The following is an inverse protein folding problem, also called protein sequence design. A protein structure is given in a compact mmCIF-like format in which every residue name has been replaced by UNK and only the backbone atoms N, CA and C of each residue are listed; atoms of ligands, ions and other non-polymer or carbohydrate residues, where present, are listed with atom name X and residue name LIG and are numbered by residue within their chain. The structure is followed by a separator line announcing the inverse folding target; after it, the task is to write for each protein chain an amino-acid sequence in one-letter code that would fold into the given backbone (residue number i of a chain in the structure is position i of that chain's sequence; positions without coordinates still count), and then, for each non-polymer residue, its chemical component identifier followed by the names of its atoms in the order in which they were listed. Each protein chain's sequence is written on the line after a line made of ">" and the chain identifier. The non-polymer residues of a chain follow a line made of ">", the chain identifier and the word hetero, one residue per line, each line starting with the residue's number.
data_IF_968808184699
#
_entry.id   IF_968808184699
#
_cell.length_a   1.000
_cell.length_b   1.000
_cell.length_c   1.000
_cell.angle_alpha   90.00
_cell.angle_beta   90.00
_cell.angle_gamma   90.00
#
_symmetry.space_group_name_H-M   'P 1'
#
loop_
_entity.id
_entity.type
_entity.pdbx_description
1 polymer ?
#
# COMPACT_ATOMS: atom_id res chain seq x y z
N UNK A 1 18.85 7.78 10.57
CA UNK A 1 17.28 7.00 9.36
C UNK A 1 17.44 7.73 8.11
N UNK A 2 17.53 7.51 6.72
CA UNK A 2 17.29 7.99 5.76
C UNK A 2 15.96 7.74 4.82
N UNK A 3 15.55 7.77 4.23
CA UNK A 3 13.79 8.07 3.67
C UNK A 3 14.50 8.42 1.94
N UNK A 4 14.25 7.27 1.03
CA UNK A 4 14.09 7.91 -0.24
C UNK A 4 12.67 7.39 -0.69
N UNK A 5 11.99 8.05 -1.43
CA UNK A 5 11.01 8.37 -2.15
C UNK A 5 11.24 7.15 -3.79
N UNK A 6 10.61 6.00 -3.74
CA UNK A 6 10.65 5.41 -5.36
C UNK A 6 9.90 4.76 -5.98
N UNK A 7 10.12 4.86 -7.32
CA UNK A 7 8.89 4.51 -8.20
C UNK A 7 7.18 6.03 -8.47
N UNK A 8 8.30 6.81 -8.39
CA UNK A 8 7.26 8.31 -8.57
C UNK A 8 6.17 8.19 -7.09
N UNK A 9 6.99 7.79 -5.96
CA UNK A 9 6.11 8.10 -5.04
C UNK A 9 4.87 6.52 -4.69
N UNK A 10 5.10 5.73 -5.38
CA UNK A 10 4.26 4.34 -5.09
C UNK A 10 5.40 3.80 -3.92
N UNK A 11 6.23 3.81 -3.41
CA UNK A 11 7.68 2.75 -3.29
C UNK A 11 7.93 3.90 -1.58
N UNK A 12 7.89 3.61 -0.53
CA UNK A 12 9.14 4.39 0.27
C UNK A 12 10.16 3.15 0.81
N UNK A 13 11.30 3.75 0.92
CA UNK A 13 12.38 2.80 1.49
C UNK A 13 12.90 3.47 2.87
N UNK A 14 12.99 2.84 3.44
CA UNK A 14 13.62 3.21 5.18
C UNK A 14 14.54 2.52 5.32
N UNK A 15 16.23 3.85 4.97
CA UNK A 15 17.54 2.73 5.56
C UNK A 15 17.92 3.27 7.22
N UNK A 16 17.96 1.70 7.54
CA UNK A 16 18.67 2.33 9.50
C UNK A 16 20.34 1.77 9.22
N UNK A 17 20.78 2.41 10.02
CA UNK A 17 22.22 1.85 9.86
C UNK A 17 22.04 0.54 10.83
N UNK A 18 21.83 0.22 11.82
CA UNK A 18 21.24 -0.87 12.91
C UNK A 18 20.11 -0.55 13.28
N UNK A 19 19.33 -1.47 13.42
CA UNK A 19 18.32 -2.44 14.44
C UNK A 19 18.27 -3.17 15.56
N UNK A 20 17.72 -3.05 16.81
CA UNK A 20 18.26 -3.64 18.22
C UNK A 20 16.76 -3.85 18.52
N UNK A 21 16.87 -4.64 19.71
CA UNK A 21 15.93 -4.92 20.12
C UNK A 21 14.65 -3.59 20.53
N UNK A 22 14.96 -2.58 20.57
CA UNK A 22 13.78 -1.76 20.70
C UNK A 22 13.05 -1.12 19.18
N UNK A 23 11.58 -0.94 19.76
CA UNK A 23 10.93 -0.64 18.92
C UNK A 23 11.13 0.47 17.65
N UNK A 24 11.34 0.70 16.94
CA UNK A 24 11.59 1.65 15.44
C UNK A 24 10.43 1.86 14.83
N UNK A 25 9.30 2.68 15.40
CA UNK A 25 8.46 3.54 14.87
C UNK A 25 8.30 4.56 14.05
N UNK A 26 7.59 4.95 12.23
CA UNK A 26 7.32 5.69 11.75
C UNK A 26 5.86 5.38 11.69
N UNK A 27 5.38 6.43 10.96
CA UNK A 27 4.04 6.84 10.11
C UNK A 27 4.21 7.16 9.07
N UNK A 28 3.83 6.65 7.44
CA UNK A 28 3.89 6.80 6.32
C UNK A 28 2.30 7.72 6.16
N UNK A 29 2.34 9.10 6.01
CA UNK A 29 1.14 9.34 5.24
C UNK A 29 0.87 9.58 3.51
N UNK A 30 -0.04 9.14 2.97
CA UNK A 30 -0.36 8.56 1.60
C UNK A 30 -1.39 9.21 1.41
N UNK A 31 -2.18 9.68 -0.29
CA UNK A 31 -3.01 10.39 -0.72
C UNK A 31 -3.29 9.10 -1.50
N UNK A 32 -4.66 9.16 -1.79
CA UNK A 32 -5.41 8.41 -3.18
C UNK A 32 -5.91 8.97 -4.29
N UNK A 33 -4.58 9.26 -5.15
CA UNK A 33 -4.63 10.02 -6.14
C UNK A 33 -5.46 9.40 -7.72
N UNK A 34 -5.58 8.04 -7.69
CA UNK A 34 -6.66 7.28 -8.52
C UNK A 34 -7.34 6.15 -8.42
N UNK A 35 -8.87 6.09 -8.66
CA UNK A 35 -9.47 5.10 -8.18
C UNK A 35 -9.24 3.61 -8.56
N UNK A 36 -9.29 2.90 -7.63
CA UNK A 36 -9.05 1.33 -7.91
C UNK A 36 -9.86 0.73 -7.34
N UNK A 37 -10.09 -0.44 -8.33
CA UNK A 37 -11.06 -1.46 -7.08
C UNK A 37 -10.70 -2.53 -7.54
N UNK A 38 -10.97 -3.72 -6.69
CA UNK A 38 -10.64 -5.12 -6.22
C UNK A 38 -8.75 -5.10 -6.16
N UNK A 39 -8.34 -3.89 -5.68
CA UNK A 39 -6.85 -4.11 -5.79
C UNK A 39 -6.13 -4.87 -4.67
N UNK A 40 -5.51 -5.27 -5.00
CA UNK A 40 -4.51 -6.75 -4.29
C UNK A 40 -3.95 -5.87 -2.81
N UNK A 41 -3.76 -6.84 -2.04
CA UNK A 41 -2.94 -6.52 -0.51
C UNK A 41 -1.44 -5.81 -0.81
N UNK A 42 -1.18 -5.09 0.13
CA UNK A 42 0.23 -4.54 -0.35
C UNK A 42 0.86 -5.21 1.03
N UNK A 43 2.55 -4.99 1.12
CA UNK A 43 3.24 -5.17 1.78
C UNK A 43 4.28 -4.41 2.47
N UNK A 44 4.61 -4.50 3.67
CA UNK A 44 5.99 -3.77 4.17
C UNK A 44 6.79 -5.00 4.26
N UNK A 45 8.36 -4.66 4.13
CA UNK A 45 9.09 -5.85 4.36
C UNK A 45 10.44 -5.17 5.52
N UNK A 46 10.37 -5.38 5.88
CA UNK A 46 12.17 -5.14 6.52
C UNK A 46 12.95 -6.28 6.63
N UNK A 47 13.84 -6.19 6.16
CA UNK A 47 15.00 -7.07 6.05
C UNK A 47 16.74 -6.53 5.87
N UNK A 48 17.23 -7.41 6.55
CA UNK A 48 19.25 -7.12 6.86
C UNK A 48 19.48 -7.30 5.32
N UNK A 49 20.15 -6.03 5.26
CA UNK A 49 21.09 -4.99 3.98
C UNK A 49 22.63 -6.52 3.36
N UNK A 50 23.13 -6.95 4.45
CA UNK A 50 24.08 -8.23 4.51
C UNK A 50 23.42 -9.35 4.12
N UNK A 51 22.65 -10.11 5.36
CA UNK A 51 21.55 -11.30 5.06
C UNK A 51 20.97 -11.68 4.67
N UNK A 52 20.13 -11.45 4.25
CA UNK A 52 18.91 -11.35 3.03
C UNK A 52 17.82 -12.72 3.97
N UNK A 53 18.49 -13.79 4.59
CA UNK A 53 17.67 -14.28 5.16
C UNK A 53 17.01 -14.03 6.43
N UNK A 54 17.59 -12.79 7.05
CA UNK A 54 17.07 -12.42 8.47
C UNK A 54 16.25 -11.32 7.40
N UNK A 55 14.36 -11.37 7.75
CA UNK A 55 13.74 -10.48 6.95
C UNK A 55 11.92 -10.91 7.49
N UNK A 56 11.29 -9.79 7.46
CA UNK A 56 9.64 -10.21 7.99
C UNK A 56 9.25 -9.04 6.81
N UNK A 57 8.19 -9.79 6.55
CA UNK A 57 7.44 -9.30 5.66
C UNK A 57 5.59 -9.40 6.77
N UNK A 58 5.22 -8.14 6.32
CA UNK A 58 3.83 -7.84 7.28
C UNK A 58 2.55 -7.45 5.64
N UNK A 59 1.40 -7.94 5.29
CA UNK A 59 0.84 -7.69 4.28
C UNK A 59 -0.16 -7.36 5.01
N UNK A 60 -0.72 -6.43 4.54
CA UNK A 60 -1.82 -5.10 4.51
C UNK A 60 -2.79 -4.61 3.85
N UNK A 61 -4.48 -4.51 4.00
CA UNK A 61 -5.28 -4.59 2.96
C UNK A 61 -5.05 -2.28 3.35
N UNK A 62 -5.57 -2.24 2.51
CA UNK A 62 -5.75 -0.68 2.02
C UNK A 62 -8.04 -0.72 2.02
N UNK A 63 -8.48 0.34 2.17
CA UNK A 63 -9.59 0.65 1.57
C UNK A 63 -9.97 0.00 0.11
N UNK A 64 -10.28 -1.83 0.20
CA UNK A 64 -11.09 -2.17 -0.67
C UNK A 64 -11.78 -1.71 -1.64
N UNK A 65 -12.30 -1.28 -2.42
CA UNK A 65 -13.28 -0.28 -3.13
C UNK A 65 -14.02 -1.59 -3.96
N UNK A 66 -15.12 -1.69 -4.44
CA UNK A 66 -15.48 -2.74 -5.18
C UNK A 66 -15.61 -1.52 -6.54
N UNK A 67 -15.45 -2.73 -7.46
CA UNK A 67 -16.16 -1.72 -9.01
C UNK A 67 -17.28 -0.97 -9.15
N UNK A 68 -18.43 -1.18 -7.95
CA UNK A 68 -19.80 -0.21 -8.20
C UNK A 68 -19.36 0.75 -7.63
N UNK A 69 -18.30 0.73 -6.73
CA UNK A 69 -18.06 2.02 -5.96
C UNK A 69 -17.22 2.85 -6.70
N UNK A 70 -16.36 2.77 -7.82
CA UNK A 70 -15.60 3.47 -8.67
C UNK A 70 -15.88 4.20 -10.00
N UNK A 71 -17.12 2.88 -10.48
CA UNK A 71 -17.86 2.95 -11.91
C UNK A 71 -18.18 4.10 -12.17
N UNK A 72 -18.45 5.18 -13.44
CA UNK A 72 -19.10 6.00 -14.01
C UNK A 72 -20.02 5.88 -15.03
N UNK A 73 -21.05 6.63 -14.93
CA UNK A 73 -22.31 6.56 -15.91
C UNK A 73 -22.60 5.14 -16.41
N UNK A 74 -22.02 4.78 -18.01
CA UNK A 74 -22.81 3.56 -18.79
C UNK A 74 -21.64 2.32 -18.37
N UNK A 75 -20.47 2.76 -17.58
CA UNK A 75 -19.62 1.31 -16.78
C UNK A 75 -20.66 0.97 -15.77
N UNK A 76 -21.26 1.92 -14.99
CA UNK A 76 -22.40 1.50 -13.69
C UNK A 76 -23.20 0.58 -14.46
N UNK A 77 -23.86 1.21 -15.34
CA UNK A 77 -24.98 0.51 -15.92
C UNK A 77 -24.69 -0.61 -16.69
N UNK A 78 -23.61 -0.84 -17.23
CA UNK A 78 -23.27 -2.16 -17.74
C UNK A 78 -22.99 -2.95 -16.32
N UNK A 79 -22.35 -2.62 -15.29
CA UNK A 79 -22.14 -3.58 -14.45
C UNK A 79 -23.40 -3.70 -13.60
N UNK A 80 -24.46 -3.76 -13.77
CA UNK A 80 -25.90 -3.52 -13.26
C UNK A 80 -25.58 -3.27 -11.55
N UNK A 81 -25.19 -2.21 -11.35
CA UNK A 81 -24.62 -1.62 -10.10
C UNK A 81 -25.95 -1.42 -9.13
N UNK A 82 -26.40 -1.98 -8.10
CA UNK A 82 -27.27 -1.39 -7.59
C UNK A 82 -26.71 0.31 -7.22
N UNK A 83 -27.45 0.89 -8.13
CA UNK A 83 -28.06 2.08 -8.16
C UNK A 83 -28.69 2.42 -6.41
N UNK A 84 -27.78 3.00 -5.24
CA UNK A 84 -28.43 3.12 -4.26
C UNK A 84 -30.00 4.15 -4.75
N UNK A 85 -31.32 3.91 -4.18
CA UNK A 85 -32.11 4.65 -4.64
C UNK A 85 -32.40 5.75 -3.30
#
# INVERSE_FOLDING_TARGET
>A
MKIKLLNQGTNVRVYYNSLGEFDSCFIVKAERRYDVALHRPAHVVVYDAVDKNVFAIKKYDGIVNQPCDICQDEDCETMACKVAK
#
